data_IF_371021391624
#
_entry.id   IF_371021391624
#
_cell.length_a   1.000
_cell.length_b   1.000
_cell.length_c   1.000
_cell.angle_alpha   90.00
_cell.angle_beta   90.00
_cell.angle_gamma   90.00
#
_symmetry.space_group_name_H-M   'P 1'
#
loop_
_entity.id
_entity.type
_entity.pdbx_description
1 polymer ?
#
# COMPACT_ATOMS: atom_id res chain seq x y z
N UNK A 1 -6.59 30.61 -0.28
CA UNK A 1 -7.81 29.23 -0.32
C UNK A 1 -7.61 28.96 -1.62
N UNK A 2 -7.17 27.77 -2.05
CA UNK A 2 -7.25 27.19 -3.54
C UNK A 2 -8.55 26.26 -3.78
N UNK A 3 -9.27 26.95 -4.40
CA UNK A 3 -10.70 26.07 -5.32
C UNK A 3 -10.05 25.09 -6.35
N UNK A 4 -10.81 23.98 -6.13
CA UNK A 4 -10.92 22.66 -7.05
C UNK A 4 -11.92 21.92 -7.30
N UNK A 5 -12.06 21.37 -8.23
CA UNK A 5 -13.03 20.53 -8.61
C UNK A 5 -12.97 18.64 -8.07
N UNK A 6 -13.09 18.10 -7.31
CA UNK A 6 -13.33 16.67 -6.81
C UNK A 6 -14.43 16.04 -6.92
N UNK A 7 -14.26 14.77 -6.80
CA UNK A 7 -15.35 13.32 -7.21
C UNK A 7 -15.46 12.99 -5.97
N UNK A 8 -16.69 13.45 -5.54
CA UNK A 8 -17.33 12.60 -4.75
C UNK A 8 -17.67 10.87 -4.60
N UNK A 9 -16.82 10.31 -4.12
CA UNK A 9 -17.15 8.70 -4.81
C UNK A 9 -18.58 8.10 -3.57
N UNK A 10 -18.77 8.97 -2.72
CA UNK A 10 -20.00 8.60 -1.77
C UNK A 10 -21.52 9.30 -2.81
N UNK A 11 -21.51 10.36 -3.47
CA UNK A 11 -22.81 10.73 -4.49
C UNK A 11 -22.39 9.85 -5.54
N UNK A 12 -23.47 9.19 -5.95
CA UNK A 12 -24.08 8.58 -6.96
C UNK A 12 -24.55 9.84 -8.52
N UNK A 13 -23.98 9.45 -9.66
CA UNK A 13 -25.38 9.95 -10.74
C UNK A 13 -24.00 11.75 -10.74
N UNK A 14 -24.43 12.64 -11.68
CA UNK A 14 -25.01 13.90 -12.31
C UNK A 14 -24.33 14.22 -11.10
N UNK A 15 -24.28 14.47 -9.89
CA UNK A 15 -23.97 15.64 -8.48
C UNK A 15 -22.47 14.59 -7.88
N UNK A 16 -22.10 13.81 -8.73
CA UNK A 16 -20.65 13.41 -8.31
C UNK A 16 -19.00 14.30 -8.34
N UNK A 17 -19.38 14.97 -9.13
CA UNK A 17 -18.16 16.05 -9.69
C UNK A 17 -18.90 17.34 -8.71
N UNK A 18 -17.76 17.87 -7.52
CA UNK A 18 -18.12 18.58 -6.25
C UNK A 18 -17.45 19.74 -6.78
N UNK A 19 -17.48 20.94 -6.26
CA UNK A 19 -16.20 21.68 -6.35
C UNK A 19 -15.74 22.53 -4.66
N UNK A 20 -14.62 22.61 -4.10
CA UNK A 20 -14.57 22.93 -2.51
C UNK A 20 -13.58 24.14 -2.54
N UNK A 21 -13.20 24.85 -1.94
CA UNK A 21 -11.96 25.64 -1.28
C UNK A 21 -11.42 25.19 -0.20
N UNK A 22 -10.03 25.25 0.15
CA UNK A 22 -9.20 24.97 1.40
C UNK A 22 -8.32 25.49 1.42
N UNK A 23 -8.05 25.90 2.48
CA UNK A 23 -6.41 26.42 2.78
C UNK A 23 -5.42 26.31 2.09
N UNK A 24 -4.13 27.28 1.66
CA UNK A 24 -3.29 26.70 1.19
C UNK A 24 -2.31 25.29 1.79
N UNK A 25 -2.48 25.52 3.16
CA UNK A 25 -1.54 24.34 3.95
C UNK A 25 -2.08 23.22 3.68
N UNK A 26 -3.60 23.40 3.91
CA UNK A 26 -4.26 22.03 3.71
C UNK A 26 -4.41 21.26 2.36
N UNK A 27 -4.59 21.93 1.39
CA UNK A 27 -4.41 21.43 -0.02
C UNK A 27 -3.09 20.78 -0.17
N UNK A 28 -2.12 21.34 0.43
CA UNK A 28 -0.58 20.88 -0.16
C UNK A 28 -0.42 19.77 0.86
N UNK A 29 -0.69 19.54 1.96
CA UNK A 29 -1.04 18.26 3.08
C UNK A 29 -1.60 17.41 2.05
N UNK A 30 -2.67 17.46 1.76
CA UNK A 30 -3.54 16.54 0.74
C UNK A 30 -2.95 15.88 -0.60
N UNK A 31 -2.49 17.46 -0.93
CA UNK A 31 -1.99 16.95 -2.45
C UNK A 31 -0.78 16.25 -2.45
N UNK A 32 0.07 15.81 -1.16
CA UNK A 32 1.68 14.95 -1.25
C UNK A 32 1.26 14.16 -0.44
N UNK A 33 0.15 13.25 0.00
CA UNK A 33 -0.31 12.28 0.11
C UNK A 33 -1.03 11.50 -1.10
N UNK A 34 -1.33 12.21 -2.33
CA UNK A 34 -1.02 11.24 -3.86
C UNK A 34 0.44 11.50 -4.46
N UNK A 35 1.33 11.80 -3.89
CA UNK A 35 2.39 12.33 -4.79
C UNK A 35 3.31 10.59 -4.15
N UNK A 36 4.01 9.76 -4.85
CA UNK A 36 4.18 8.47 -4.47
C UNK A 36 6.31 8.95 -4.34
N UNK A 37 6.74 9.47 -3.16
CA UNK A 37 7.70 9.74 -2.57
C UNK A 37 9.51 9.01 -3.40
N UNK A 38 9.84 9.54 -3.75
CA UNK A 38 10.89 9.01 -4.50
C UNK A 38 11.59 8.17 -4.03
N UNK A 39 12.24 7.45 -5.33
CA UNK A 39 12.59 5.64 -5.59
C UNK A 39 11.73 4.49 -4.50
N UNK A 40 10.16 5.03 -4.63
CA UNK A 40 9.24 3.90 -4.36
C UNK A 40 8.35 4.05 -5.97
N UNK A 41 7.95 2.50 -5.74
CA UNK A 41 7.16 2.11 -7.26
C UNK A 41 5.76 1.99 -7.07
N UNK A 42 4.66 2.57 -7.46
CA UNK A 42 3.25 2.15 -7.16
C UNK A 42 3.11 0.96 -7.87
N UNK A 43 3.03 0.00 -6.94
CA UNK A 43 2.46 -1.85 -7.12
C UNK A 43 0.82 -1.49 -7.49
N UNK A 44 0.83 -1.75 -8.71
CA UNK A 44 -0.85 -2.07 -9.19
C UNK A 44 -0.83 -3.84 -9.22
N UNK A 45 -2.10 -3.95 -8.33
CA UNK A 45 -2.38 -5.07 -7.91
C UNK A 45 -3.22 -5.93 -8.88
N UNK A 46 -3.11 -6.83 -9.73
CA UNK A 46 -3.46 -7.77 -10.69
C UNK A 46 -3.72 -9.04 -9.95
N UNK A 47 -4.63 -9.72 -10.31
CA UNK A 47 -5.28 -10.81 -10.34
C UNK A 47 -5.36 -11.13 -8.81
N UNK A 48 -5.68 -11.71 -7.74
CA UNK A 48 -6.06 -12.26 -6.58
C UNK A 48 -6.38 -10.87 -5.72
N UNK A 49 -5.23 -9.53 -5.81
CA UNK A 49 -5.43 -8.80 -5.04
C UNK A 49 -5.75 -7.62 -5.90
N UNK A 50 -6.20 -7.53 -6.75
CA UNK A 50 -6.83 -6.55 -7.76
C UNK A 50 -8.51 -5.84 -7.04
N UNK A 51 -8.56 -4.41 -6.87
CA UNK A 51 -9.55 -4.11 -6.16
C UNK A 51 -10.64 -4.38 -6.66
N UNK A 52 -11.18 -5.10 -7.67
CA UNK A 52 -12.51 -5.13 -8.51
C UNK A 52 -12.75 -6.55 -7.81
N UNK A 53 -11.72 -7.76 -7.65
CA UNK A 53 -11.88 -9.18 -7.16
C UNK A 53 -11.64 -9.00 -5.84
N UNK A 54 -10.95 -8.27 -5.32
CA UNK A 54 -10.12 -8.69 -3.67
C UNK A 54 -10.81 -9.34 -3.09
N UNK A 55 -12.07 -8.53 -2.49
CA UNK A 55 -12.99 -8.79 -1.63
C UNK A 55 -13.91 -10.12 -1.93
N UNK A 56 -14.47 -10.52 -3.16
CA UNK A 56 -14.99 -11.34 -2.81
C UNK A 56 -13.43 -12.81 -3.15
N UNK A 57 -12.47 -12.65 -3.47
CA UNK A 57 -11.47 -13.76 -3.48
C UNK A 57 -10.98 -13.96 -2.40
N UNK A 58 -10.60 -13.08 -1.38
CA UNK A 58 -10.21 -12.85 -0.22
C UNK A 58 -11.48 -13.59 0.64
N UNK A 59 -13.09 -12.97 0.52
CA UNK A 59 -14.05 -14.26 1.11
C UNK A 59 -14.02 -15.87 0.86
N UNK A 60 -13.69 -16.32 -0.20
CA UNK A 60 -13.37 -17.24 -0.71
C UNK A 60 -11.75 -17.89 -0.37
N UNK A 61 -10.81 -17.22 -0.14
CA UNK A 61 -9.88 -17.57 1.05
C UNK A 61 -10.23 -18.19 2.19
N UNK A 62 -10.82 -17.79 2.51
CA UNK A 62 -11.04 -17.17 3.85
C UNK A 62 -11.99 -18.58 4.16
N UNK A 63 -13.16 -18.59 4.11
CA UNK A 63 -13.58 -19.91 3.69
C UNK A 63 -12.76 -21.41 3.31
N UNK A 64 -12.27 -21.05 1.85
CA UNK A 64 -11.04 -22.48 2.01
C UNK A 64 -10.30 -23.14 2.95
N UNK A 65 -9.74 -21.76 3.82
CA UNK A 65 -8.85 -21.99 5.05
C UNK A 65 -9.77 -22.63 6.39
N UNK A 66 -10.93 -22.50 6.07
CA UNK A 66 -12.04 -22.76 7.07
C UNK A 66 -11.70 -21.59 8.02
N UNK A 67 -11.49 -20.34 7.83
CA UNK A 67 -11.43 -19.83 8.64
C UNK A 67 -12.69 -18.90 9.05
N UNK A 68 -13.09 -18.75 9.98
CA UNK A 68 -14.42 -17.76 10.24
C UNK A 68 -13.90 -16.04 10.38
N UNK A 69 -14.09 -15.43 9.80
CA UNK A 69 -13.81 -14.08 9.67
C UNK A 69 -13.65 -13.40 10.96
N UNK A 70 -12.63 -13.74 12.03
CA UNK A 70 -12.20 -12.99 13.14
C UNK A 70 -11.69 -11.14 13.26
N UNK A 71 -12.64 -10.72 13.71
CA UNK A 71 -11.89 -8.97 13.62
C UNK A 71 -11.02 -9.24 14.16
N UNK A 72 -9.97 -7.58 13.40
CA UNK A 72 -8.72 -7.26 13.49
C UNK A 72 -8.37 -6.64 14.83
N UNK A 73 -7.89 -7.55 15.74
CA UNK A 73 -7.84 -6.83 17.27
C UNK A 73 -6.54 -6.13 17.35
N UNK A 74 -6.58 -4.98 17.71
CA UNK A 74 -6.07 -4.09 17.80
C UNK A 74 -4.89 -4.51 19.45
N UNK A 75 -3.83 -4.01 18.73
CA UNK A 75 -2.59 -4.39 19.92
C UNK A 75 -2.53 -3.21 20.34
N UNK A 76 -2.25 -3.29 21.55
CA UNK A 76 -2.39 -2.38 22.77
C UNK A 76 -0.48 -2.26 23.50
N UNK A 77 0.07 -1.87 23.71
CA UNK A 77 1.42 -1.71 23.65
C UNK A 77 2.43 -2.32 25.25
N UNK A 78 3.39 -2.37 25.36
CA UNK A 78 4.27 -2.97 26.92
C UNK A 78 5.38 -2.35 26.66
N UNK A 79 5.70 -1.91 27.30
CA UNK A 79 7.30 -1.09 27.19
C UNK A 79 8.26 -2.28 27.81
N UNK A 80 9.07 -2.45 27.67
CA UNK A 80 10.77 -2.97 28.18
C UNK A 80 11.53 -3.10 27.51
N UNK A 81 12.81 -2.09 28.27
CA UNK A 81 13.86 -1.56 27.26
C UNK A 81 14.68 -3.35 28.16
N UNK A 82 15.37 -3.48 26.92
CA UNK A 82 17.03 -4.35 26.86
C UNK A 82 18.33 -4.10 26.27
N UNK A 83 18.73 -3.94 27.15
CA UNK A 83 20.32 -3.42 26.46
C UNK A 83 21.12 -4.26 25.55
N UNK A 84 20.67 -4.53 24.74
CA UNK A 84 21.20 -4.93 23.29
C UNK A 84 21.96 -4.25 22.12
N UNK A 85 23.26 -4.42 21.28
CA UNK A 85 23.19 -3.89 20.22
C UNK A 85 22.41 -3.40 19.25
N UNK A 86 22.57 -2.38 18.55
CA UNK A 86 21.68 -1.43 18.35
C UNK A 86 21.19 -2.47 16.51
N UNK A 87 19.92 -2.95 16.31
CA UNK A 87 19.83 -4.01 15.35
C UNK A 87 19.74 -3.24 14.17
N UNK A 88 20.14 -4.18 13.35
CA UNK A 88 21.17 -3.83 11.90
C UNK A 88 19.77 -2.94 11.40
N UNK A 89 18.11 -3.57 11.35
CA UNK A 89 16.84 -3.57 10.73
C UNK A 89 16.04 -2.98 11.66
N UNK A 90 15.52 -2.08 12.18
CA UNK A 90 14.82 -1.21 12.79
C UNK A 90 13.33 -0.86 11.54
N UNK A 91 12.01 -0.91 12.25
CA UNK A 91 11.01 -0.47 12.28
C UNK A 91 10.92 0.74 11.62
N UNK A 92 10.60 1.56 10.94
CA UNK A 92 10.33 2.77 10.57
C UNK A 92 9.04 3.69 11.29
N UNK A 93 8.02 2.76 11.26
CA UNK A 93 6.77 2.98 12.41
C UNK A 93 7.24 3.06 13.76
N UNK A 94 7.74 1.80 14.15
CA UNK A 94 7.56 1.58 15.72
C UNK A 94 9.32 1.43 16.62
N UNK A 95 10.07 1.39 15.76
CA UNK A 95 11.74 1.41 16.14
C UNK A 95 11.87 0.12 16.38
N UNK A 96 10.90 -1.30 16.24
CA UNK A 96 11.36 -2.51 16.84
C UNK A 96 12.22 -2.83 16.03
N UNK A 97 12.91 -4.06 16.86
CA UNK A 97 13.77 -4.49 15.57
C UNK A 97 13.40 -5.90 15.01
N UNK A 98 13.63 -5.58 13.78
CA UNK A 98 13.18 -6.39 12.88
C UNK A 98 14.39 -8.07 12.93
N UNK A 99 13.65 -8.79 12.57
CA UNK A 99 14.30 -10.60 12.30
C UNK A 99 14.40 -10.90 11.52
N UNK A 100 15.28 -11.13 10.35
CA UNK A 100 15.56 -11.95 8.97
C UNK A 100 15.21 -13.14 9.08
N UNK A 101 13.44 -13.70 8.77
CA UNK A 101 13.10 -14.77 9.04
C UNK A 101 13.95 -15.95 7.85
N UNK A 102 13.62 -14.94 7.10
CA UNK A 102 13.60 -15.88 5.75
C UNK A 102 14.40 -15.09 4.56
N UNK A 103 15.74 -15.26 3.87
CA UNK A 103 16.20 -14.47 2.43
C UNK A 103 15.80 -15.50 1.36
N UNK A 104 14.98 -15.09 0.62
CA UNK A 104 14.29 -15.33 -0.66
C UNK A 104 15.21 -14.73 -1.66
N UNK A 105 16.22 -15.95 -2.41
CA UNK A 105 17.27 -15.63 -3.58
C UNK A 105 16.32 -15.30 -4.47
N UNK A 106 16.54 -14.36 -5.33
CA UNK A 106 15.60 -14.38 -6.86
C UNK A 106 15.93 -15.93 -7.88
N UNK A 107 14.97 -16.27 -7.77
CA UNK A 107 14.73 -17.53 -8.47
C UNK A 107 15.06 -16.87 -9.83
N UNK A 108 15.11 -16.20 -10.56
CA UNK A 108 14.47 -15.80 -11.85
C UNK A 108 15.44 -14.26 -12.28
N UNK A 109 16.44 -13.94 -13.25
CA UNK A 109 17.11 -12.82 -13.63
C UNK A 109 15.42 -11.88 -14.45
N UNK A 110 16.15 -10.39 -14.07
CA UNK A 110 14.98 -9.31 -14.86
C UNK A 110 15.38 -9.74 -15.90
N UNK A 111 13.86 -9.87 -16.58
CA UNK A 111 13.53 -9.96 -18.20
C UNK A 111 14.47 -9.22 -18.73
N UNK A 112 15.57 -9.77 -19.46
CA UNK A 112 15.99 -8.60 -20.20
C UNK A 112 14.73 -8.04 -21.74
N UNK A 113 15.31 -6.62 -21.83
CA UNK A 113 14.54 -6.27 -23.43
C UNK A 113 14.39 -7.52 -24.34
N UNK A 114 13.40 -7.70 -25.35
CA UNK A 114 13.48 -8.95 -26.17
C UNK A 114 14.36 -8.13 -26.94
N UNK A 115 15.06 -9.42 -27.36
CA UNK A 115 16.51 -8.97 -28.48
C UNK A 115 16.03 -8.52 -29.73
N UNK A 116 16.57 -7.32 -30.13
CA UNK A 116 16.63 -6.43 -31.30
C UNK A 116 16.27 -7.74 -32.33
N UNK A 117 14.89 -7.81 -33.28
CA UNK A 117 15.46 -8.47 -34.89
C UNK A 117 15.80 -7.46 -35.37
N UNK A 118 17.28 -7.51 -35.95
CA UNK A 118 17.38 -6.82 -37.56
C UNK A 118 16.88 -7.08 -38.39
N UNK A 119 15.80 -6.10 -38.93
CA UNK A 119 15.41 -6.08 -40.21
C UNK A 119 16.08 -6.63 -41.36
N UNK A 120 15.80 -7.44 -42.49
CA UNK A 120 16.64 -7.55 -43.41
C UNK A 120 16.47 -6.28 -44.27
#
# INVERSE_FOLDING_TARGET
GVTFRWKDYRAKGRTRRKTMTLDADEFMRRFLLHVLPGGFHRIRHYGLLANGNRTASLARIRELLGQEADAVTQIASLDAEPCHPPPTFVCMHCGAAMIVLLTLARGQPIRAPPPQVRAP
#
